data_IF_047811245267
#
_entry.id   IF_047811245267
#
_cell.length_a   1.000
_cell.length_b   1.000
_cell.length_c   1.000
_cell.angle_alpha   90.00
_cell.angle_beta   90.00
_cell.angle_gamma   90.00
#
_symmetry.space_group_name_H-M   'P 1'
#
loop_
_entity.id
_entity.type
_entity.pdbx_description
1 polymer ?
#
# COMPACT_ATOMS: atom_id res chain seq x y z
N UNK A 1 -4.93 -13.34 22.27
CA UNK A 1 -5.05 -13.10 20.93
C UNK A 1 -3.86 -12.48 20.30
N UNK A 2 -3.07 -12.76 19.48
CA UNK A 2 -2.11 -12.07 18.96
C UNK A 2 -3.06 -10.69 18.27
N UNK A 3 -2.99 -9.30 18.43
CA UNK A 3 -3.31 -8.51 17.10
C UNK A 3 -2.47 -8.56 16.19
N UNK A 4 -3.40 -9.33 15.31
CA UNK A 4 -2.45 -8.98 13.47
C UNK A 4 -3.28 -8.60 12.80
N UNK A 5 -2.52 -7.78 12.36
CA UNK A 5 -3.24 -6.99 10.96
C UNK A 5 -2.35 -7.02 9.56
N UNK A 6 -3.32 -6.89 8.44
CA UNK A 6 -2.83 -7.05 7.36
C UNK A 6 -2.66 -5.97 6.79
N UNK A 7 -1.07 -5.48 6.25
CA UNK A 7 -0.80 -4.36 5.84
C UNK A 7 -0.87 -4.15 4.28
N UNK A 8 -2.09 -3.48 3.67
CA UNK A 8 -2.29 -3.36 2.33
C UNK A 8 -1.56 -2.02 1.73
N UNK A 9 -0.49 -2.46 0.82
CA UNK A 9 0.04 -0.87 -0.17
C UNK A 9 -0.26 -1.72 -1.64
N UNK A 10 -0.85 -0.53 -2.45
CA UNK A 10 -0.44 -0.81 -4.16
C UNK A 10 -0.33 0.54 -4.41
N UNK A 11 0.32 0.19 -6.24
CA UNK A 11 0.45 1.28 -6.79
C UNK A 11 -0.37 1.67 -8.16
N UNK A 12 -0.59 2.72 -8.17
CA UNK A 12 -1.53 2.53 -9.52
C UNK A 12 -0.89 3.38 -10.91
N UNK A 13 -1.95 2.93 -11.89
CA UNK A 13 -1.15 3.52 -13.48
C UNK A 13 -1.49 4.97 -13.09
N UNK A 14 -1.75 5.40 -12.36
CA UNK A 14 -2.39 7.33 -12.21
C UNK A 14 -2.59 7.69 -10.84
N UNK A 15 -2.79 8.80 -10.43
CA UNK A 15 -3.28 9.29 -9.24
C UNK A 15 -4.76 9.73 -9.15
N UNK A 16 -5.53 9.39 -9.77
CA UNK A 16 -7.44 9.90 -10.49
C UNK A 16 -7.82 8.69 -9.53
N UNK A 17 -7.26 7.50 -9.76
CA UNK A 17 -8.39 5.87 -8.72
C UNK A 17 -9.51 5.73 -9.84
N UNK A 18 -10.15 4.67 -9.64
CA UNK A 18 -11.00 4.23 -10.64
C UNK A 18 -11.81 4.71 -11.11
N UNK A 19 -12.63 4.69 -12.24
CA UNK A 19 -12.46 4.25 -12.99
C UNK A 19 -11.19 4.82 -14.30
N UNK A 20 -10.19 5.78 -13.83
CA UNK A 20 -9.25 6.33 -14.55
C UNK A 20 -7.99 5.99 -14.50
N UNK A 21 -7.76 5.05 -13.14
CA UNK A 21 -6.17 4.37 -13.16
C UNK A 21 -6.65 2.71 -12.43
N UNK A 22 -5.88 1.79 -12.53
CA UNK A 22 -5.74 0.80 -12.40
C UNK A 22 -4.61 0.47 -10.77
N UNK A 23 -4.71 -0.62 -10.35
CA UNK A 23 -3.76 -0.82 -9.80
C UNK A 23 -2.61 -1.79 -10.39
N UNK A 24 -1.57 -1.65 -10.52
CA UNK A 24 -0.24 -2.06 -11.17
C UNK A 24 0.35 -2.91 -10.18
N UNK A 25 0.46 -2.84 -9.24
CA UNK A 25 1.22 -3.32 -8.43
C UNK A 25 0.62 -3.42 -6.62
N UNK A 26 0.90 -4.63 -6.42
CA UNK A 26 0.06 -4.91 -4.74
C UNK A 26 0.87 -5.79 -3.69
N UNK A 27 0.73 -5.17 -3.11
CA UNK A 27 1.88 -6.06 -1.45
C UNK A 27 1.12 -6.08 -0.64
N UNK A 28 1.13 -6.94 0.55
CA UNK A 28 0.23 -7.31 2.31
C UNK A 28 1.41 -7.87 2.70
N UNK A 29 1.57 -7.27 3.99
CA UNK A 29 2.08 -7.45 4.54
C UNK A 29 1.33 -7.56 6.20
N UNK A 30 1.56 -9.59 6.88
CA UNK A 30 1.29 -9.52 7.96
C UNK A 30 1.86 -8.87 9.10
N UNK A 31 1.10 -8.06 10.08
CA UNK A 31 1.97 -7.41 11.20
C UNK A 31 1.24 -8.33 12.07
N UNK A 32 2.32 -8.89 13.60
CA UNK A 32 2.04 -8.55 14.50
C UNK A 32 2.32 -7.68 15.78
N UNK A 33 1.59 -6.85 16.06
CA UNK A 33 1.88 -6.09 16.91
C UNK A 33 2.42 -6.33 18.50
N UNK A 34 2.13 -7.23 18.81
CA UNK A 34 2.42 -8.30 20.36
C UNK A 34 3.98 -8.35 20.19
N UNK A 35 4.04 -9.54 19.16
CA UNK A 35 5.70 -9.87 19.05
C UNK A 35 6.59 -8.69 18.09
N UNK A 36 5.68 -7.63 17.72
CA UNK A 36 6.80 -6.69 16.78
C UNK A 36 7.41 -6.84 15.87
N UNK A 37 6.59 -8.26 15.02
CA UNK A 37 7.27 -8.77 13.82
C UNK A 37 6.34 -8.54 12.75
N UNK A 38 6.63 -8.39 11.62
CA UNK A 38 5.99 -8.21 10.01
C UNK A 38 6.44 -9.37 8.81
N UNK A 39 5.91 -9.91 8.19
CA UNK A 39 6.35 -10.63 7.19
C UNK A 39 5.62 -10.07 6.46
N UNK A 40 6.10 -10.20 4.76
CA UNK A 40 5.70 -9.84 3.14
C UNK A 40 5.04 -11.13 3.15
N UNK A 41 3.22 -11.61 3.33
CA UNK A 41 2.85 -12.26 2.61
C UNK A 41 2.04 -12.44 1.37
N UNK A 42 2.33 -11.98 0.51
CA UNK A 42 1.60 -11.09 -0.68
C UNK A 42 2.43 -10.15 -1.31
N UNK A 43 2.92 -10.67 -2.84
CA UNK A 43 3.27 -9.69 -3.60
C UNK A 43 3.29 -9.59 -5.09
N UNK A 44 2.24 -8.99 -5.89
CA UNK A 44 2.25 -9.18 -7.04
C UNK A 44 2.23 -8.07 -8.12
N UNK A 45 2.30 -8.35 -9.40
CA UNK A 45 2.49 -7.51 -10.54
C UNK A 45 0.91 -7.80 -11.32
N UNK A 46 -0.03 -6.95 -11.55
CA UNK A 46 -0.89 -6.78 -12.53
C UNK A 46 -0.77 -6.44 -13.99
N UNK A 47 -1.27 -8.24 -14.45
CA UNK A 47 -0.87 -7.74 -16.31
C UNK A 47 -1.87 -6.80 -16.50
N UNK A 48 -1.32 -5.83 -17.73
CA UNK A 48 -1.79 -4.81 -18.60
C UNK A 48 -1.15 -5.21 -20.28
N UNK A 49 -2.22 -5.18 -21.21
CA UNK A 49 -1.64 -5.13 -22.20
C UNK A 49 -0.90 -3.48 -21.91
N UNK A 50 0.48 -3.19 -22.51
CA UNK A 50 0.80 -1.74 -22.34
C UNK A 50 0.37 -1.01 -23.28
N UNK A 51 0.12 -1.52 -23.93
CA UNK A 51 -0.92 -0.79 -25.49
C UNK A 51 -2.00 0.14 -25.33
N UNK A 52 -2.48 -1.21 -24.07
CA UNK A 52 -3.94 -0.17 -23.65
C UNK A 52 -3.79 0.66 -22.40
N UNK A 53 -2.23 0.56 -21.77
CA UNK A 53 -2.59 1.31 -20.61
C UNK A 53 -2.02 3.21 -21.12
N UNK A 54 -0.96 2.85 -22.01
CA UNK A 54 -0.67 4.31 -23.11
C UNK A 54 0.57 4.79 -22.40
N UNK A 55 1.00 5.37 -23.26
CA UNK A 55 2.07 6.19 -22.83
C UNK A 55 2.25 6.98 -21.80
N UNK A 56 1.32 7.73 -20.93
CA UNK A 56 0.66 8.65 -19.71
C UNK A 56 0.90 7.63 -18.44
N UNK A 57 0.03 6.62 -18.75
CA UNK A 57 0.44 6.04 -17.89
C UNK A 57 1.36 5.02 -17.36
N UNK A 58 1.78 4.71 -18.24
CA UNK A 58 3.60 4.20 -18.26
C UNK A 58 4.27 4.94 -18.01
N UNK A 59 4.64 6.18 -18.26
CA UNK A 59 5.43 7.38 -17.61
C UNK A 59 5.32 7.51 -16.50
N UNK A 60 3.80 7.82 -16.05
CA UNK A 60 3.27 7.65 -14.14
C UNK A 60 4.27 6.78 -13.41
N UNK A 61 3.92 5.74 -14.20
CA UNK A 61 4.57 4.40 -13.38
C UNK A 61 6.32 3.78 -13.40
N UNK A 62 6.82 4.78 -14.24
CA UNK A 62 8.06 5.16 -13.95
C UNK A 62 8.62 5.99 -13.59
N UNK A 63 7.87 6.89 -13.40
CA UNK A 63 8.11 8.13 -12.24
C UNK A 63 7.90 7.82 -10.86
N UNK A 64 6.91 7.23 -10.94
CA UNK A 64 6.77 6.22 -9.48
C UNK A 64 7.47 5.61 -8.62
N UNK A 65 8.37 4.94 -9.84
CA UNK A 65 9.16 3.85 -9.13
C UNK A 65 8.60 2.43 -9.58
N UNK A 66 6.82 2.20 -9.86
CA UNK A 66 6.55 1.04 -10.43
C UNK A 66 6.73 0.38 -10.98
N UNK A 67 6.53 -0.78 -11.33
CA UNK A 67 6.97 -2.09 -12.35
C UNK A 67 6.99 -1.40 -13.55
N UNK A 68 7.98 -2.22 -14.58
CA UNK A 68 8.31 -1.92 -15.79
C UNK A 68 7.21 -3.16 -16.79
N UNK A 69 7.46 -2.54 -17.74
CA UNK A 69 6.63 -2.55 -18.69
C UNK A 69 6.54 -4.17 -19.18
N UNK A 70 7.91 -4.94 -19.14
CA UNK A 70 8.16 -6.08 -19.09
C UNK A 70 7.29 -7.04 -17.81
N UNK A 71 7.60 -6.69 -16.49
CA UNK A 71 6.64 -6.83 -15.47
C UNK A 71 5.42 -6.74 -15.39
N UNK A 72 4.65 -5.65 -16.11
CA UNK A 72 3.27 -5.63 -16.09
C UNK A 72 2.94 -6.65 -17.37
N UNK A 73 3.40 -6.76 -18.36
CA UNK A 73 3.22 -7.75 -19.60
C UNK A 73 3.40 -9.29 -18.87
N UNK A 74 4.07 -9.70 -17.63
CA UNK A 74 4.40 -11.09 -17.61
C UNK A 74 3.63 -11.21 -15.95
N UNK A 75 2.85 -10.17 -15.75
CA UNK A 75 2.35 -10.18 -14.55
C UNK A 75 0.87 -11.06 -14.70
N UNK A 76 0.23 -11.45 -13.36
CA UNK A 76 -0.85 -11.79 -13.11
C UNK A 76 -2.58 -11.29 -13.49
N UNK A 77 -3.22 -11.92 -14.21
CA UNK A 77 -4.90 -11.24 -14.53
C UNK A 77 -4.94 -10.55 -12.91
N UNK A 78 -5.67 -9.75 -13.54
CA UNK A 78 -5.99 -8.65 -12.09
C UNK A 78 -7.54 -9.45 -11.80
N UNK A 79 -8.06 -9.90 -12.04
CA UNK A 79 -9.44 -10.78 -11.38
C UNK A 79 -8.68 -11.78 -10.07
N UNK A 80 -7.61 -12.80 -10.63
CA UNK A 80 -6.39 -13.39 -9.80
C UNK A 80 -5.83 -12.82 -8.87
N UNK A 81 -5.46 -12.47 -9.16
CA UNK A 81 -4.72 -11.32 -7.85
C UNK A 81 -6.03 -10.55 -7.13
N UNK A 82 -7.25 -10.07 -7.23
CA UNK A 82 -8.19 -9.56 -6.60
C UNK A 82 -8.68 -11.01 -5.75
N UNK A 83 -8.41 -11.93 -6.47
CA UNK A 83 -9.13 -13.54 -5.45
C UNK A 83 -8.32 -13.95 -4.80
N UNK A 84 -6.60 -13.89 -5.05
CA UNK A 84 -6.11 -13.97 -4.02
C UNK A 84 -5.60 -13.09 -3.08
N UNK A 85 -5.60 -11.79 -3.16
CA UNK A 85 -5.52 -11.07 -2.03
C UNK A 85 -7.18 -11.13 -0.60
N UNK A 86 -8.48 -11.41 -2.11
CA UNK A 86 -9.39 -11.19 -0.98
C UNK A 86 -9.47 -12.75 0.30
N UNK A 87 -9.01 -13.54 -0.39
CA UNK A 87 -8.65 -14.94 0.66
C UNK A 87 -8.08 -14.65 1.89
N UNK A 88 -6.30 -14.33 1.40
CA UNK A 88 -5.75 -13.49 2.29
C UNK A 88 -6.31 -12.25 3.11
N UNK A 89 -7.45 -11.44 2.83
CA UNK A 89 -7.59 -10.31 4.18
C UNK A 89 -9.36 -10.66 4.03
N UNK A 90 -10.00 -11.49 3.78
CA UNK A 90 -11.18 -12.02 4.45
C UNK A 90 -11.38 -12.01 5.96
N UNK A 91 -12.20 -11.69 6.48
CA UNK A 91 -12.65 -11.96 7.78
C UNK A 91 -11.30 -11.32 9.15
N UNK A 92 -10.39 -10.24 7.91
CA UNK A 92 -9.44 -9.71 8.91
C UNK A 92 -9.25 -8.70 9.43
N UNK A 93 -8.65 -8.46 10.19
CA UNK A 93 -7.87 -6.50 10.68
C UNK A 93 -7.08 -5.88 9.12
N UNK A 94 -7.27 -5.26 8.37
CA UNK A 94 -6.58 -4.29 7.14
C UNK A 94 -6.62 -3.00 7.57
N UNK A 95 -5.01 -2.79 7.12
CA UNK A 95 -4.25 -1.42 7.25
C UNK A 95 -3.60 -0.92 5.99
N UNK A 96 -3.67 0.18 6.07
CA UNK A 96 -3.35 1.32 4.76
C UNK A 96 -2.26 2.31 5.61
N UNK A 97 -1.63 2.61 4.86
CA UNK A 97 -0.96 4.41 5.13
C UNK A 97 -1.63 5.17 5.06
N UNK A 98 -2.62 5.20 3.93
CA UNK A 98 -3.73 6.07 3.95
C UNK A 98 -5.14 5.18 3.59
N UNK A 99 -5.80 4.75 3.91
CA UNK A 99 -6.36 4.15 3.75
C UNK A 99 -8.12 4.59 2.41
N UNK A 100 -8.25 5.91 2.40
CA UNK A 100 -8.80 6.36 1.80
C UNK A 100 -8.36 6.72 0.56
N UNK A 101 -6.94 6.04 0.19
CA UNK A 101 -6.25 6.10 -1.17
C UNK A 101 -6.54 4.52 -1.48
N UNK A 102 -6.43 3.63 -0.43
CA UNK A 102 -6.01 2.52 -1.00
C UNK A 102 -7.15 1.72 -1.14
N UNK A 103 -7.85 1.87 0.10
CA UNK A 103 -9.46 1.35 0.21
C UNK A 103 -10.78 2.42 -0.17
N UNK A 104 -10.93 3.56 -0.77
CA UNK A 104 -11.96 4.33 -1.22
C UNK A 104 -11.40 5.14 -2.55
N UNK A 105 -10.13 4.93 -3.07
CA UNK A 105 -9.62 5.08 -4.77
C UNK A 105 -9.73 3.67 -5.60
N UNK A 106 -8.90 2.90 -5.41
CA UNK A 106 -8.35 1.76 -5.95
C UNK A 106 -9.23 0.23 -5.53
N UNK A 107 -9.65 0.34 -4.48
CA UNK A 107 -10.43 -1.06 -3.96
C UNK A 107 -11.88 -0.84 -4.04
N UNK A 108 -12.62 -0.25 -5.21
CA UNK A 108 -13.84 0.09 -4.82
C UNK A 108 -15.17 -0.42 -5.27
N UNK A 109 -14.36 -0.78 -6.45
CA UNK A 109 -15.27 -1.83 -7.64
C UNK A 109 -14.73 -3.10 -7.99
N UNK A 110 -15.64 -3.63 -8.51
CA UNK A 110 -15.26 -5.37 -8.94
C UNK A 110 -13.89 -5.55 -9.58
N UNK A 111 -12.86 -5.74 -9.97
CA UNK A 111 -12.65 -7.22 -8.76
C UNK A 111 -12.10 -6.90 -7.57
N UNK A 112 -12.14 -5.50 -7.11
CA UNK A 112 -11.35 -4.81 -5.97
C UNK A 112 -12.06 -4.58 -4.85
N UNK A 113 -13.83 -4.65 -5.07
CA UNK A 113 -14.05 -4.30 -4.07
C UNK A 113 -14.54 -5.58 -2.86
N UNK A 114 -12.80 -5.87 -2.02
CA UNK A 114 -12.81 -7.24 -1.82
C UNK A 114 -13.09 -6.56 0.29
N UNK A 115 -12.86 -5.51 0.18
CA UNK A 115 -13.10 -4.98 1.33
C UNK A 115 -14.06 -5.36 2.39
N UNK A 116 -14.73 -5.06 1.72
CA UNK A 116 -16.31 -5.28 2.47
C UNK A 116 -16.21 -6.72 3.84
N UNK A 117 -15.89 -7.47 3.51
CA UNK A 117 -15.53 -8.46 4.95
C UNK A 117 -14.59 -8.61 5.77
N UNK A 118 -13.33 -7.79 5.73
CA UNK A 118 -12.49 -7.08 6.48
C UNK A 118 -12.86 -5.88 6.97
N UNK A 119 -12.20 -6.18 8.67
CA UNK A 119 -12.07 -4.75 9.40
C UNK A 119 -11.31 -4.02 9.32
N UNK A 120 -11.68 -2.38 8.28
CA UNK A 120 -10.71 -1.41 8.23
C UNK A 120 -10.28 -0.82 8.98
N UNK A 121 -8.76 -0.81 9.81
CA UNK A 121 -8.18 -0.10 10.63
C UNK A 121 -8.10 1.44 10.48
N UNK A 122 -7.73 2.22 11.22
CA UNK A 122 -7.37 3.72 11.14
C UNK A 122 -6.20 3.48 9.84
N UNK A 123 -6.50 4.45 9.02
CA UNK A 123 -4.99 4.93 8.29
C UNK A 123 -4.08 4.90 9.54
N UNK A 124 -2.38 4.60 8.68
CA UNK A 124 -1.50 4.94 9.53
C UNK A 124 -0.93 6.42 9.49
N UNK A 125 -1.06 7.17 8.59
CA UNK A 125 -0.93 8.35 8.29
C UNK A 125 -1.72 9.38 9.15
N UNK A 126 -2.90 9.30 9.36
CA UNK A 126 -3.93 9.46 10.45
C UNK A 126 -3.55 9.62 11.77
N UNK A 127 -2.36 8.13 12.25
CA UNK A 127 -2.34 8.32 13.86
C UNK A 127 -1.16 9.20 14.05
N UNK A 128 -0.31 9.38 12.65
CA UNK A 128 1.00 10.10 12.78
C UNK A 128 1.21 11.69 14.27
N UNK A 129 2.66 11.45 14.54
CA UNK A 129 2.49 13.20 15.13
C UNK A 129 1.88 14.33 14.16
N UNK A 130 1.82 15.32 14.80
CA UNK A 130 1.11 16.48 14.48
C UNK A 130 2.00 17.04 13.46
N UNK A 131 2.92 17.20 14.16
CA UNK A 131 4.55 17.54 13.41
C UNK A 131 4.65 17.05 11.91
N UNK A 132 3.85 15.98 11.19
CA UNK A 132 3.89 14.90 9.98
C UNK A 132 2.68 15.33 9.35
N UNK A 133 1.79 15.96 10.15
CA UNK A 133 0.81 15.75 9.34
C UNK A 133 0.60 17.37 8.48
N UNK A 134 -0.43 17.52 7.32
CA UNK A 134 -0.41 18.47 6.81
C UNK A 134 -1.26 19.52 7.80
N UNK A 135 -1.11 20.73 7.49
CA UNK A 135 -1.34 21.70 8.61
C UNK A 135 -2.70 22.95 7.64
N UNK A 136 -1.94 22.58 6.77
CA UNK A 136 -2.90 23.58 5.75
C UNK A 136 -3.02 22.87 4.49
N UNK A 137 -4.21 23.06 3.90
CA UNK A 137 -4.57 22.19 2.47
C UNK A 137 -3.21 22.47 1.46
N UNK A 138 -2.54 23.52 1.19
CA UNK A 138 -1.20 23.95 0.47
C UNK A 138 -0.44 23.09 0.84
N UNK A 139 -0.56 22.18 1.97
CA UNK A 139 0.95 21.37 2.32
C UNK A 139 1.02 20.06 1.46
N UNK A 140 1.78 19.39 1.04
CA UNK A 140 2.15 18.44 0.51
C UNK A 140 1.90 17.21 1.56
N UNK A 141 0.91 15.96 0.94
CA UNK A 141 0.94 15.27 1.93
C UNK A 141 2.42 14.22 2.53
N UNK A 142 2.31 13.78 3.38
CA UNK A 142 2.89 12.96 4.03
C UNK A 142 3.60 11.73 3.30
N UNK A 143 4.27 11.05 2.55
CA UNK A 143 4.72 10.26 2.11
C UNK A 143 5.19 9.27 2.96
N UNK A 144 4.75 8.08 2.82
CA UNK A 144 5.48 6.63 3.38
C UNK A 144 7.04 6.74 3.59
N UNK A 145 7.69 6.75 2.52
CA UNK A 145 9.47 7.31 2.77
C UNK A 145 9.33 8.25 3.71
N UNK A 146 8.93 9.53 3.55
CA UNK A 146 9.05 10.79 4.66
C UNK A 146 8.61 10.64 5.56
N UNK A 147 7.79 10.01 6.58
CA UNK A 147 7.22 9.51 7.91
C UNK A 147 8.31 8.28 7.95
N UNK A 148 9.05 7.11 7.34
CA UNK A 148 9.38 6.11 7.63
C UNK A 148 10.90 7.03 8.10
N UNK A 149 11.43 7.82 7.47
CA UNK A 149 13.01 7.90 7.95
C UNK A 149 12.51 9.31 8.97
N UNK A 150 11.60 10.09 9.22
CA UNK A 150 11.43 11.00 10.11
C UNK A 150 11.34 10.21 11.83
N UNK A 151 10.36 9.12 11.76
CA UNK A 151 9.73 7.98 12.94
C UNK A 151 11.17 7.10 13.05
N UNK A 152 10.97 6.34 12.11
CA UNK A 152 12.63 5.43 12.70
C UNK A 152 13.68 5.78 12.65
N UNK A 153 14.08 7.00 12.24
CA UNK A 153 15.38 7.12 11.39
C UNK A 153 16.35 6.48 10.59
N UNK A 154 15.73 5.58 10.13
CA UNK A 154 16.66 4.77 9.46
C UNK A 154 16.21 5.34 8.15
N UNK A 155 17.12 4.85 7.08
CA UNK A 155 17.10 5.46 5.44
C UNK A 155 15.99 4.35 4.77
N UNK A 156 15.25 4.99 4.31
CA UNK A 156 13.92 3.93 2.94
C UNK A 156 14.67 2.89 2.43
N UNK A 157 16.07 3.19 2.12
CA UNK A 157 17.05 2.66 0.69
C UNK A 157 17.67 0.76 1.61
N UNK A 158 17.09 1.16 3.14
CA UNK A 158 17.23 -0.23 3.88
C UNK A 158 16.28 -1.39 3.39
N UNK A 159 15.05 -0.92 3.04
CA UNK A 159 14.12 -1.58 2.28
C UNK A 159 14.28 -1.82 1.12
N UNK A 160 15.17 -2.18 0.49
CA UNK A 160 15.26 -2.06 -0.84
C UNK A 160 15.20 -0.84 -1.69
N UNK A 161 14.70 -0.51 -3.07
CA UNK A 161 14.61 0.56 -3.71
C UNK A 161 13.48 1.83 -3.02
N UNK A 162 12.62 1.01 -2.18
CA UNK A 162 11.45 1.98 -1.62
C UNK A 162 10.49 2.15 -2.09
N UNK A 163 10.69 1.91 -3.53
CA UNK A 163 9.34 2.51 -4.28
C UNK A 163 8.27 1.37 -5.08
N UNK A 164 8.43 0.26 -4.87
CA UNK A 164 7.40 -0.89 -5.21
C UNK A 164 6.50 -1.12 -4.09
N UNK A 165 5.26 -1.46 -4.18
CA UNK A 165 4.27 -1.97 -3.37
C UNK A 165 4.29 -2.34 -2.39
N UNK A 166 5.50 -3.84 -2.12
CA UNK A 166 6.14 -4.34 -1.29
C UNK A 166 7.10 -3.86 -0.01
N UNK A 167 7.68 -2.80 -0.81
CA UNK A 167 8.42 -1.59 -0.14
C UNK A 167 8.03 -0.80 0.68
N UNK A 168 6.73 -0.34 0.35
CA UNK A 168 6.01 0.87 0.90
C UNK A 168 5.07 -0.45 1.89
N UNK A 169 4.64 -1.01 1.85
CA UNK A 169 3.81 -2.40 2.85
C UNK A 169 4.72 -2.49 3.75
N UNK A 170 5.89 -2.78 4.10
CA UNK A 170 6.93 -2.75 4.51
C UNK A 170 7.35 -1.74 5.46
N UNK A 171 7.86 -0.38 5.11
CA UNK A 171 8.25 0.45 5.92
C UNK A 171 6.43 0.79 6.53
N UNK A 172 5.76 0.66 5.77
CA UNK A 172 4.15 0.82 6.89
C UNK A 172 4.12 -0.14 7.73
N UNK A 173 4.37 -1.02 7.94
CA UNK A 173 4.31 -2.39 9.16
C UNK A 173 5.21 -1.89 9.95
N UNK A 174 6.66 -1.38 9.50
CA UNK A 174 7.78 -0.81 10.44
C UNK A 174 6.97 0.77 11.52
N UNK A 175 6.12 1.11 10.35
CA UNK A 175 5.95 2.24 11.06
C UNK A 175 4.48 2.27 12.13
N UNK A 176 3.86 0.80 12.02
CA UNK A 176 2.82 0.99 13.15
C UNK A 176 3.29 0.22 14.04
N UNK A 177 4.83 -1.02 13.95
CA UNK A 177 5.30 -1.24 15.48
C UNK A 177 5.63 -0.35 16.07
N UNK A 178 6.47 0.73 15.40
CA UNK A 178 7.71 1.62 16.26
C UNK A 178 6.03 2.70 16.49
N UNK A 179 4.88 2.83 16.24
CA UNK A 179 3.88 4.01 16.46
C UNK A 179 3.18 3.12 17.86
N UNK A 180 2.79 1.77 17.76
CA UNK A 180 2.70 0.77 18.69
C UNK A 180 3.64 1.11 19.50
N UNK A 181 4.50 0.75 19.66
CA UNK A 181 6.00 1.00 21.19
C UNK A 181 5.70 2.68 21.71
N UNK A 182 5.36 3.35 20.87
CA UNK A 182 5.20 4.29 21.46
C UNK A 182 3.55 5.16 22.03
N UNK A 183 2.44 4.23 21.95
CA UNK A 183 1.65 4.12 22.23
C UNK A 183 1.04 5.06 21.78
N UNK A 184 1.25 5.35 20.15
CA UNK A 184 0.10 6.01 19.57
C UNK A 184 -0.74 5.17 18.03
N UNK A 185 -0.64 3.95 18.39
CA UNK A 185 -1.01 2.66 17.43
C UNK A 185 -1.85 1.61 19.07
#
# INVERSE_FOLDING_TARGET
>A
MSEEIFVIQALSTGPDGYPYDEIADIAICRVDLDVKEYWTVYHNVISYDPKDLGKKKLDYLSASGGPFPEEIYAGDPERKVAEDVSKIIGGRNIAAFDGRQEFGRYMVCDPWDITFRSTVMPSVSAKMPISLKCRSPSDEPVTIRKAYRRLTRNDPACIGNGRRAMHLAQMTSELMIHMRSNGKY
#
